data_IF_158742603086
#
_entry.id   IF_158742603086
#
_cell.length_a   1.000
_cell.length_b   1.000
_cell.length_c   1.000
_cell.angle_alpha   90.00
_cell.angle_beta   90.00
_cell.angle_gamma   90.00
#
_symmetry.space_group_name_H-M   'P 1'
#
loop_
_entity.id
_entity.type
_entity.pdbx_description
1 polymer ?
#
# COMPACT_ATOMS: atom_id res chain seq x y z
N UNK A 1 64.50 14.10 5.59
CA UNK A 1 63.77 15.47 6.67
C UNK A 1 63.42 16.18 5.68
N UNK A 2 62.35 17.38 6.06
CA UNK A 2 61.26 16.83 6.23
C UNK A 2 60.21 17.32 5.26
N UNK A 3 58.84 16.30 5.23
CA UNK A 3 57.91 16.95 4.13
C UNK A 3 57.02 18.18 4.47
N UNK A 4 56.65 18.84 3.68
CA UNK A 4 55.67 20.19 3.63
C UNK A 4 54.52 19.06 3.71
N UNK A 5 53.63 19.32 4.73
CA UNK A 5 52.44 19.19 4.63
C UNK A 5 51.30 20.31 4.51
N UNK A 6 50.23 19.50 3.68
CA UNK A 6 49.24 20.11 2.95
C UNK A 6 48.61 21.12 4.43
N UNK A 7 47.96 22.07 4.17
CA UNK A 7 46.86 22.78 4.45
C UNK A 7 45.61 23.47 3.54
N UNK A 8 45.46 23.03 2.45
CA UNK A 8 44.50 23.08 1.59
C UNK A 8 43.23 22.92 1.97
N UNK A 9 42.40 24.04 2.62
CA UNK A 9 40.78 23.71 3.38
C UNK A 9 39.97 22.82 2.47
N UNK A 10 39.12 21.98 2.68
CA UNK A 10 38.28 21.36 2.28
C UNK A 10 37.26 22.16 3.00
N UNK A 11 36.94 23.08 2.84
CA UNK A 11 35.45 23.39 2.62
C UNK A 11 34.42 23.77 1.84
N UNK A 12 33.72 22.99 1.20
CA UNK A 12 32.86 23.15 0.15
C UNK A 12 32.84 22.04 -0.44
N UNK A 13 32.41 20.99 -0.32
CA UNK A 13 31.68 19.83 -0.61
C UNK A 13 30.70 19.18 -0.20
N UNK A 14 29.55 20.06 0.62
CA UNK A 14 28.25 19.47 1.10
C UNK A 14 27.62 20.04 -0.22
N UNK A 15 26.94 19.38 -0.58
CA UNK A 15 26.02 19.40 -1.97
C UNK A 15 24.68 19.90 -0.86
N UNK A 16 23.63 20.73 -1.27
CA UNK A 16 22.64 20.87 -0.26
C UNK A 16 21.80 19.56 0.26
N UNK A 17 21.63 19.47 1.84
CA UNK A 17 21.10 18.93 2.01
C UNK A 17 20.17 18.02 1.73
N UNK A 18 20.06 17.02 1.64
CA UNK A 18 18.31 16.13 1.15
C UNK A 18 17.72 16.38 1.45
N UNK A 19 16.49 16.76 1.40
CA UNK A 19 15.74 17.12 2.29
C UNK A 19 15.08 16.39 2.66
N UNK A 20 14.87 15.39 4.21
CA UNK A 20 14.41 14.84 4.93
C UNK A 20 13.23 15.47 5.57
N UNK A 21 11.61 14.20 5.26
CA UNK A 21 10.70 14.39 5.90
C UNK A 21 10.62 14.90 7.04
N UNK A 22 9.67 15.82 7.58
CA UNK A 22 10.15 16.43 8.80
C UNK A 22 9.50 15.48 10.15
N UNK A 23 9.57 15.79 11.26
CA UNK A 23 9.08 14.82 12.24
C UNK A 23 7.87 14.20 12.38
N UNK A 24 7.21 16.17 11.99
CA UNK A 24 5.57 15.56 12.38
C UNK A 24 4.91 14.84 11.32
N UNK A 25 5.70 14.97 9.73
CA UNK A 25 5.15 14.17 9.01
C UNK A 25 5.56 12.64 9.63
N UNK A 26 6.80 11.98 9.91
CA UNK A 26 7.28 10.75 10.15
C UNK A 26 5.92 10.20 11.62
N UNK A 27 5.69 11.14 12.63
CA UNK A 27 4.80 11.38 13.40
C UNK A 27 3.49 10.95 13.02
N UNK A 28 2.64 11.05 12.29
CA UNK A 28 1.36 11.41 11.25
C UNK A 28 1.41 9.74 11.07
N UNK A 29 2.76 9.50 9.73
CA UNK A 29 2.84 8.13 9.32
C UNK A 29 2.46 6.55 10.48
N UNK A 30 3.17 7.13 11.72
CA UNK A 30 3.19 6.15 13.06
C UNK A 30 1.91 5.96 13.38
N UNK A 31 1.50 7.47 13.80
CA UNK A 31 0.22 7.19 13.92
C UNK A 31 -0.98 6.75 13.56
N UNK A 32 -0.54 7.21 12.15
CA UNK A 32 -1.96 5.61 11.17
C UNK A 32 -1.65 4.36 11.29
N UNK A 33 -0.34 3.89 11.09
CA UNK A 33 0.45 2.56 11.08
C UNK A 33 -0.67 2.45 12.66
N UNK A 34 0.17 2.84 13.97
CA UNK A 34 -0.56 2.24 15.24
C UNK A 34 -1.95 2.24 15.19
N UNK A 35 -2.59 2.96 14.63
CA UNK A 35 -4.25 3.09 14.81
C UNK A 35 -4.66 2.05 14.22
N UNK A 36 -4.27 1.79 12.93
CA UNK A 36 -5.03 0.06 12.09
C UNK A 36 -4.68 -1.22 13.26
N UNK A 37 -3.02 -0.98 13.42
CA UNK A 37 -2.96 -2.35 14.49
C UNK A 37 -3.40 -2.05 15.48
N UNK A 38 -3.94 -1.14 15.97
CA UNK A 38 -4.62 -1.27 17.66
C UNK A 38 -6.15 -2.43 17.09
N UNK A 39 -6.04 -2.25 16.32
CA UNK A 39 -7.86 -2.78 15.61
C UNK A 39 -7.39 -4.19 15.99
N UNK A 40 -6.48 -4.65 15.67
CA UNK A 40 -6.19 -6.53 16.24
C UNK A 40 -6.11 -7.15 14.50
N UNK A 41 -5.97 -6.83 14.00
CA UNK A 41 -6.63 -7.21 12.22
C UNK A 41 -5.63 -8.14 11.89
N UNK A 42 -6.14 -9.37 11.83
CA UNK A 42 -5.35 -10.69 11.28
C UNK A 42 -4.86 -10.36 9.90
N UNK A 43 -3.94 -10.51 9.31
CA UNK A 43 -4.12 -10.60 7.60
C UNK A 43 -3.45 -12.48 7.23
N UNK A 44 -4.87 -12.59 7.38
CA UNK A 44 -4.50 -13.94 6.42
C UNK A 44 -3.96 -13.76 5.36
N UNK A 45 -2.54 -14.18 4.95
CA UNK A 45 -2.03 -14.40 3.72
C UNK A 45 -2.64 -14.90 2.59
N UNK A 46 -3.66 -15.83 3.12
CA UNK A 46 -5.12 -16.30 2.41
C UNK A 46 -6.22 -15.90 2.41
N UNK A 47 -6.78 -14.61 2.65
CA UNK A 47 -7.91 -13.75 2.81
C UNK A 47 -7.32 -12.46 2.29
N UNK A 48 -7.28 -12.51 1.07
CA UNK A 48 -7.11 -11.24 0.05
C UNK A 48 -8.36 -10.70 0.75
N UNK A 49 -8.89 -9.76 1.74
CA UNK A 49 -10.46 -8.99 1.41
C UNK A 49 -10.43 -7.90 0.22
N UNK A 50 -11.42 -8.06 -0.11
CA UNK A 50 -12.27 -7.02 -1.39
C UNK A 50 -11.55 -6.33 -2.21
N UNK A 51 -10.35 -5.60 -2.09
CA UNK A 51 -9.90 -4.83 -2.95
C UNK A 51 -8.93 -5.49 -4.58
N UNK A 52 -8.64 -6.83 -3.88
CA UNK A 52 -7.60 -7.07 -4.81
C UNK A 52 -8.66 -8.22 -5.67
N UNK A 53 -9.43 -7.90 -7.26
CA UNK A 53 -10.08 -9.48 -7.25
C UNK A 53 -9.31 -10.52 -7.15
N UNK A 54 -9.91 -12.00 -6.91
CA UNK A 54 -9.55 -12.68 -6.95
C UNK A 54 -10.34 -13.23 -8.38
N UNK A 55 -9.83 -13.50 -9.60
CA UNK A 55 -10.51 -13.48 -10.84
C UNK A 55 -10.88 -15.22 -10.32
N UNK A 56 -12.05 -16.18 -11.19
CA UNK A 56 -12.95 -17.05 -10.41
C UNK A 56 -12.19 -18.13 -10.30
N UNK A 57 -11.43 -18.29 -11.05
CA UNK A 57 -10.53 -19.09 -12.37
C UNK A 57 -8.62 -19.48 -12.00
N UNK A 58 -8.73 -17.81 -11.21
CA UNK A 58 -7.53 -17.93 -10.57
C UNK A 58 -6.66 -19.20 -9.37
N UNK A 59 -5.68 -19.46 -9.69
CA UNK A 59 -4.84 -20.42 -8.77
C UNK A 59 -5.16 -20.22 -7.08
N UNK A 60 -5.29 -18.76 -7.01
CA UNK A 60 -5.98 -17.96 -5.38
C UNK A 60 -7.61 -18.46 -5.50
N UNK A 61 -8.29 -18.86 -5.96
CA UNK A 61 -9.67 -19.54 -6.02
C UNK A 61 -9.19 -21.12 -5.35
N UNK A 62 -8.57 -21.57 -5.82
CA UNK A 62 -8.28 -22.84 -5.36
C UNK A 62 -7.57 -22.98 -4.11
N UNK A 63 -6.99 -21.78 -3.49
CA UNK A 63 -6.57 -22.09 -2.12
C UNK A 63 -7.95 -21.90 -1.07
N UNK A 64 -8.80 -20.58 -1.60
CA UNK A 64 -10.56 -20.73 -0.95
C UNK A 64 -11.27 -22.12 -0.36
N UNK A 65 -10.91 -23.28 -0.63
CA UNK A 65 -11.89 -24.12 0.06
C UNK A 65 -11.45 -25.02 1.56
N UNK A 66 -9.99 -24.57 1.75
CA UNK A 66 -9.39 -25.00 3.00
C UNK A 66 -9.86 -23.66 4.60
N UNK A 67 -9.73 -22.44 3.50
CA UNK A 67 -10.43 -21.41 4.43
C UNK A 67 -12.03 -21.03 4.62
N UNK A 68 -12.51 -21.42 3.82
CA UNK A 68 -14.02 -20.96 3.46
C UNK A 68 -14.31 -21.67 5.03
N UNK A 69 -14.23 -22.83 5.86
CA UNK A 69 -14.91 -22.93 7.27
C UNK A 69 -14.37 -21.75 8.25
N UNK A 70 -13.06 -21.23 8.38
CA UNK A 70 -12.31 -20.16 9.53
C UNK A 70 -13.13 -18.72 9.37
N UNK A 71 -14.03 -18.45 7.90
CA UNK A 71 -13.88 -16.72 7.30
C UNK A 71 -14.86 -17.16 6.63
N UNK A 72 -16.07 -18.31 6.67
CA UNK A 72 -16.84 -18.24 5.33
C UNK A 72 -18.13 -16.79 5.65
N UNK A 73 -18.14 -16.57 6.76
CA UNK A 73 -18.89 -14.98 7.03
C UNK A 73 -18.58 -13.96 6.66
N UNK A 74 -16.88 -14.06 7.01
CA UNK A 74 -15.98 -12.53 6.20
C UNK A 74 -15.87 -12.80 4.53
N UNK A 75 -16.22 -13.53 3.91
CA UNK A 75 -15.75 -13.85 2.70
C UNK A 75 -17.38 -13.36 2.25
N UNK A 76 -18.68 -13.66 3.02
CA UNK A 76 -20.17 -13.60 2.50
C UNK A 76 -20.40 -12.02 2.19
N UNK A 77 -19.77 -11.32 3.89
CA UNK A 77 -20.19 -9.87 4.00
C UNK A 77 -19.25 -9.17 3.21
N UNK A 78 -18.27 -9.03 2.71
CA UNK A 78 -17.15 -8.83 1.47
C UNK A 78 -17.48 -9.00 0.42
N UNK A 79 -18.52 -9.90 -0.09
CA UNK A 79 -19.21 -10.22 -1.12
C UNK A 79 -20.43 -9.87 -1.47
N UNK A 80 -21.38 -9.25 0.05
CA UNK A 80 -22.27 -8.75 0.05
C UNK A 80 -21.79 -6.77 -0.60
N UNK A 81 -20.72 -6.60 0.24
CA UNK A 81 -19.95 -5.31 0.36
C UNK A 81 -19.71 -4.89 -1.10
N UNK A 82 -19.23 -6.14 -2.09
CA UNK A 82 -18.78 -5.82 -3.42
C UNK A 82 -20.02 -5.66 -4.30
N UNK A 83 -21.45 -6.42 -4.00
CA UNK A 83 -22.37 -6.41 -4.70
C UNK A 83 -23.22 -5.00 -4.37
N UNK A 84 -23.21 -4.57 -3.42
CA UNK A 84 -23.67 -3.22 -2.63
C UNK A 84 -23.38 -1.96 -3.67
N UNK A 85 -21.86 -2.56 -3.61
CA UNK A 85 -21.06 -1.60 -4.62
C UNK A 85 -21.18 -1.64 -6.34
N UNK A 86 -21.19 -2.78 -6.63
CA UNK A 86 -21.19 -3.00 -7.86
C UNK A 86 -23.08 -2.42 -8.49
N UNK A 87 -24.21 -2.63 -7.35
CA UNK A 87 -24.84 -1.67 -7.56
C UNK A 87 -24.98 -0.11 -7.48
N UNK A 88 -24.57 0.38 -6.95
CA UNK A 88 -24.32 1.73 -6.75
C UNK A 88 -23.34 2.64 -7.83
N UNK A 89 -22.42 2.06 -8.33
CA UNK A 89 -21.48 2.13 -9.20
C UNK A 89 -22.39 1.85 -10.70
N UNK A 90 -22.93 0.92 -11.21
CA UNK A 90 -23.82 0.44 -12.11
C UNK A 90 -24.99 1.22 -12.33
N UNK A 91 -25.58 2.12 -11.27
CA UNK A 91 -26.21 3.14 -11.25
C UNK A 91 -26.05 4.89 -11.58
N UNK A 92 -24.45 4.95 -11.82
CA UNK A 92 -23.55 6.10 -12.02
C UNK A 92 -23.13 6.73 -10.81
N UNK A 93 -23.97 6.33 -9.49
CA UNK A 93 -23.17 6.86 -7.90
C UNK A 93 -21.84 6.21 -7.84
N UNK A 94 -20.97 7.31 -7.30
CA UNK A 94 -19.63 7.17 -6.99
C UNK A 94 -19.34 7.17 -5.51
N UNK A 95 -19.83 6.24 -4.70
CA UNK A 95 -19.58 6.08 -3.32
C UNK A 95 -18.56 6.90 -2.75
N UNK A 96 -19.00 8.26 -2.34
CA UNK A 96 -17.98 8.79 -1.49
C UNK A 96 -16.78 8.21 -0.64
N UNK A 97 -15.41 8.49 -0.51
CA UNK A 97 -14.41 7.69 0.07
C UNK A 97 -14.83 7.33 1.54
N UNK A 98 -15.60 8.52 2.60
CA UNK A 98 -15.68 8.43 3.93
C UNK A 98 -16.75 7.12 3.96
N UNK A 99 -17.00 7.10 2.90
CA UNK A 99 -18.73 5.82 3.33
C UNK A 99 -17.92 4.37 3.06
N UNK A 100 -17.13 4.14 1.73
CA UNK A 100 -16.49 3.33 1.45
C UNK A 100 -15.18 2.65 3.10
N UNK A 101 -14.66 3.57 3.16
CA UNK A 101 -13.60 3.86 4.73
C UNK A 101 -14.41 3.26 5.62
N UNK A 102 -15.71 3.70 6.23
CA UNK A 102 -16.77 3.56 6.93
C UNK A 102 -16.97 2.13 6.92
N UNK A 103 -17.29 1.42 5.64
CA UNK A 103 -17.89 0.20 5.54
C UNK A 103 -16.61 -0.67 5.54
N UNK A 104 -15.78 -0.55 4.91
CA UNK A 104 -14.77 -1.34 5.20
C UNK A 104 -13.99 -1.99 7.02
N UNK A 105 -13.80 0.11 7.29
CA UNK A 105 -13.69 -0.73 8.11
C UNK A 105 -14.36 -1.26 9.38
N UNK A 106 -15.73 -1.20 9.16
CA UNK A 106 -16.83 -2.12 9.90
C UNK A 106 -16.96 -3.79 9.43
N UNK A 107 -16.19 -3.82 8.81
CA UNK A 107 -16.10 -5.17 8.03
C UNK A 107 -14.78 -6.12 8.74
N UNK A 108 -14.00 -4.97 8.43
CA UNK A 108 -12.27 -5.59 9.18
C UNK A 108 -12.81 -5.56 10.57
N UNK A 109 -13.57 -4.90 11.35
CA UNK A 109 -13.58 -4.80 12.76
C UNK A 109 -14.54 -6.30 13.29
N UNK A 110 -15.72 -6.24 12.43
CA UNK A 110 -16.28 -7.39 12.56
C UNK A 110 -15.74 -8.66 12.45
N UNK A 111 -14.67 -9.27 11.40
CA UNK A 111 -14.09 -9.99 11.17
C UNK A 111 -12.62 -10.30 11.64
N UNK A 112 -11.96 -9.10 12.47
CA UNK A 112 -10.79 -9.26 12.60
C UNK A 112 -9.67 -9.40 11.61
N UNK A 113 -10.29 -9.06 10.40
CA UNK A 113 -9.53 -9.55 9.14
C UNK A 113 -9.09 -8.19 8.25
N UNK A 114 -8.36 -8.04 8.04
CA UNK A 114 -7.72 -7.06 6.83
C UNK A 114 -6.42 -7.38 6.27
N UNK A 115 -6.27 -7.69 4.71
CA UNK A 115 -5.15 -7.18 4.34
C UNK A 115 -4.45 -6.42 3.52
N UNK A 116 -3.52 -5.95 3.30
CA UNK A 116 -2.28 -5.21 2.61
C UNK A 116 -3.71 -4.28 2.15
N UNK A 117 -4.35 -4.60 1.57
CA UNK A 117 -5.18 -3.70 0.70
C UNK A 117 -6.23 -2.49 1.63
N UNK A 118 -7.09 -3.67 2.64
CA UNK A 118 -7.78 -2.90 3.66
C UNK A 118 -6.79 -1.86 4.59
N UNK A 119 -5.75 -2.33 5.37
CA UNK A 119 -5.14 -2.03 6.11
C UNK A 119 -4.77 -0.84 5.73
N UNK A 120 -4.03 -0.74 4.56
CA UNK A 120 -3.17 0.78 3.69
C UNK A 120 -5.00 1.70 3.70
N UNK A 121 -6.22 1.11 3.17
CA UNK A 121 -7.50 1.85 3.28
C UNK A 121 -7.87 2.53 4.43
N UNK A 122 -7.52 1.94 5.12
CA UNK A 122 -7.75 2.31 6.65
C UNK A 122 -7.16 3.07 7.05
N UNK A 123 -5.26 3.24 6.83
CA UNK A 123 -4.51 4.19 7.22
C UNK A 123 -4.91 5.55 6.67
N UNK A 124 -4.60 5.65 5.07
CA UNK A 124 -5.25 6.48 3.99
C UNK A 124 -6.42 7.58 4.53
N UNK A 125 -7.40 6.49 5.14
CA UNK A 125 -8.68 7.17 6.25
C UNK A 125 -8.15 8.11 7.51
N UNK A 126 -7.51 6.79 8.03
CA UNK A 126 -6.66 8.00 9.57
C UNK A 126 -6.09 9.72 8.46
N UNK A 127 -4.98 9.38 8.01
CA UNK A 127 -4.27 10.56 7.33
C UNK A 127 -5.37 11.98 6.74
N UNK A 128 -6.28 11.18 5.88
CA UNK A 128 -7.46 12.08 5.04
C UNK A 128 -8.12 13.02 6.46
N UNK A 129 -8.79 12.23 7.72
CA UNK A 129 -9.20 12.90 8.33
C UNK A 129 -8.64 14.06 9.13
N UNK A 130 -6.96 13.84 8.99
CA UNK A 130 -6.53 14.95 9.22
C UNK A 130 -5.89 16.09 8.42
N UNK A 131 -6.55 16.13 7.51
CA UNK A 131 -6.29 17.07 5.86
C UNK A 131 -5.31 16.65 5.09
N UNK A 132 -4.54 15.24 4.84
CA UNK A 132 -3.55 14.96 4.86
C UNK A 132 -3.90 14.06 3.29
N UNK A 133 -3.54 14.71 2.13
CA UNK A 133 -3.83 13.94 1.34
C UNK A 133 -2.86 12.59 0.95
N UNK A 134 -3.24 11.44 0.84
CA UNK A 134 -2.26 10.33 0.83
C UNK A 134 -2.72 9.41 -0.29
N UNK A 135 -1.79 8.67 -0.93
CA UNK A 135 -2.72 7.71 -2.36
C UNK A 135 -2.31 6.61 -2.29
N UNK A 136 -3.30 5.29 -2.40
CA UNK A 136 -2.68 4.39 -2.51
C UNK A 136 -2.26 3.64 -3.83
N UNK A 137 -0.69 3.17 -3.28
CA UNK A 137 0.20 2.34 -4.07
C UNK A 137 0.09 1.52 -4.23
N UNK A 138 -0.17 -0.01 -5.07
CA UNK A 138 -0.37 -0.85 -5.48
C UNK A 138 1.29 -1.15 -6.16
N UNK A 139 2.23 -1.89 -5.19
CA UNK A 139 3.24 -2.45 -6.39
C UNK A 139 2.66 -3.95 -6.56
N UNK A 140 3.14 -4.80 -7.84
CA UNK A 140 2.95 -5.81 -8.22
C UNK A 140 4.57 -6.78 -8.79
N UNK A 141 4.78 -7.75 -8.40
CA UNK A 141 6.14 -8.34 -8.80
C UNK A 141 6.02 -8.74 -10.09
N UNK A 142 6.49 -8.54 -11.18
CA UNK A 142 6.68 -9.02 -12.25
C UNK A 142 7.62 -9.99 -12.84
N UNK A 143 7.81 -11.12 -13.22
CA UNK A 143 9.61 -11.79 -13.17
C UNK A 143 9.57 -11.85 -14.96
N UNK A 144 10.62 -11.05 -15.19
CA UNK A 144 10.80 -11.23 -16.62
C UNK A 144 11.54 -12.44 -17.31
N UNK A 145 11.42 -13.27 -16.83
CA UNK A 145 12.24 -14.68 -17.18
C UNK A 145 11.09 -15.65 -17.64
N UNK A 146 9.77 -15.44 -16.58
CA UNK A 146 8.65 -16.18 -16.90
C UNK A 146 7.47 -15.55 -17.62
N UNK A 147 7.70 -14.04 -17.64
CA UNK A 147 6.94 -13.17 -18.04
C UNK A 147 5.28 -13.56 -17.40
N UNK A 148 5.57 -13.49 -15.97
CA UNK A 148 4.30 -13.84 -15.15
C UNK A 148 4.39 -12.85 -13.70
N UNK A 149 3.16 -12.68 -13.55
CA UNK A 149 2.74 -11.84 -12.26
C UNK A 149 3.33 -12.52 -11.40
N UNK A 150 4.08 -12.39 -10.37
CA UNK A 150 3.88 -12.99 -8.94
C UNK A 150 2.76 -12.74 -7.87
N UNK A 151 1.89 -13.22 -8.03
CA UNK A 151 0.67 -12.19 -6.86
C UNK A 151 0.75 -12.75 -5.13
N UNK A 152 1.39 -12.95 -5.00
CA UNK A 152 1.98 -13.89 -3.39
C UNK A 152 3.06 -13.03 -3.09
N UNK A 153 3.83 -11.92 -4.15
CA UNK A 153 4.89 -10.67 -3.73
C UNK A 153 3.95 -9.34 -4.12
N UNK A 154 2.65 -9.42 -3.84
CA UNK A 154 1.89 -7.98 -4.34
C UNK A 154 1.62 -7.19 -3.02
N UNK A 155 1.56 -6.46 -2.79
CA UNK A 155 1.52 -5.28 -2.03
C UNK A 155 0.31 -3.90 -1.80
N UNK A 156 -0.39 -3.49 -1.05
CA UNK A 156 -0.86 -1.93 -0.93
C UNK A 156 -0.15 -1.34 0.28
N UNK A 157 0.26 -0.08 0.01
CA UNK A 157 0.04 0.69 0.89
C UNK A 157 0.25 2.60 0.86
N UNK A 158 0.02 3.13 1.27
CA UNK A 158 -0.25 4.71 1.72
C UNK A 158 1.11 5.58 1.61
N UNK A 159 1.36 5.98 0.60
CA UNK A 159 2.12 7.52 0.15
C UNK A 159 1.66 8.80 0.41
N UNK A 160 2.53 9.67 1.02
CA UNK A 160 1.94 11.05 1.14
C UNK A 160 3.23 12.42 0.87
N UNK A 161 2.63 13.18 1.21
CA UNK A 161 4.06 14.88 0.95
C UNK A 161 4.56 14.47 -0.28
N UNK A 162 3.88 14.15 -1.51
CA UNK A 162 4.41 14.18 -2.96
C UNK A 162 4.87 15.46 -3.43
N UNK A 163 5.55 15.87 -3.71
CA UNK A 163 5.92 17.14 -4.53
C UNK A 163 4.72 17.13 -5.72
N UNK A 164 4.36 18.95 -5.54
CA UNK A 164 3.25 19.23 -7.16
C UNK A 164 3.38 18.25 -8.17
N UNK A 165 2.44 17.68 -9.24
CA UNK A 165 2.58 17.07 -9.73
C UNK A 165 3.32 15.61 -9.84
N UNK A 166 3.76 15.45 -8.68
CA UNK A 166 4.78 14.02 -9.04
C UNK A 166 3.61 12.37 -9.04
N UNK A 167 3.93 11.98 -9.88
CA UNK A 167 3.38 10.66 -9.96
C UNK A 167 3.09 9.48 -9.58
N UNK A 168 2.39 9.39 -8.73
CA UNK A 168 2.49 8.61 -7.33
C UNK A 168 2.48 6.93 -7.73
N UNK A 169 2.30 6.64 -8.85
CA UNK A 169 2.77 5.16 -9.46
C UNK A 169 4.30 5.56 -10.06
N UNK A 170 5.13 6.38 -9.85
CA UNK A 170 6.50 6.88 -10.07
C UNK A 170 7.57 6.93 -9.09
N UNK A 171 8.21 5.72 -8.84
CA UNK A 171 8.90 6.44 -6.89
C UNK A 171 9.97 7.28 -7.40
N UNK A 172 10.42 7.40 -8.43
CA UNK A 172 11.37 7.96 -8.89
C UNK A 172 11.08 9.51 -8.60
N UNK A 173 10.09 9.92 -9.08
CA UNK A 173 9.18 10.92 -8.73
C UNK A 173 8.51 11.88 -7.53
N UNK A 174 8.61 10.85 -6.35
CA UNK A 174 7.85 11.39 -5.10
C UNK A 174 8.75 12.55 -4.29
N UNK A 175 10.16 12.47 -4.43
CA UNK A 175 10.74 13.22 -4.11
C UNK A 175 11.20 12.89 -2.51
N UNK A 176 12.25 13.55 -1.89
CA UNK A 176 12.44 13.39 -0.58
C UNK A 176 11.30 13.49 0.59
N UNK A 177 10.85 14.49 0.49
CA UNK A 177 9.69 14.83 1.61
C UNK A 177 8.54 13.47 1.73
N UNK A 178 9.17 12.61 0.48
CA UNK A 178 7.59 11.60 0.67
C UNK A 178 7.81 10.94 1.98
N UNK A 179 6.74 9.87 2.70
CA UNK A 179 6.80 9.41 3.30
C UNK A 179 5.48 8.06 3.24
N UNK A 180 6.18 7.03 3.32
CA UNK A 180 5.10 5.58 3.51
C UNK A 180 4.17 5.42 5.12
N UNK A 181 3.05 4.94 5.03
CA UNK A 181 2.65 4.45 6.13
C UNK A 181 1.80 2.96 5.92
N UNK A 182 2.34 2.28 6.18
CA UNK A 182 2.09 0.40 5.77
C UNK A 182 1.86 -0.43 7.00
N UNK A 183 0.66 -0.39 7.56
CA UNK A 183 0.36 -0.61 8.50
C UNK A 183 0.62 -2.73 8.59
N UNK A 184 0.85 -3.19 7.70
CA UNK A 184 0.73 -4.55 7.25
C UNK A 184 1.99 -4.87 7.42
N UNK A 185 2.67 -4.04 6.35
CA UNK A 185 4.74 -4.55 6.56
C UNK A 185 5.72 -3.70 7.95
N UNK A 186 4.61 -3.01 8.75
CA UNK A 186 4.84 -1.85 9.52
C UNK A 186 5.82 -1.07 9.43
N UNK A 187 5.74 -0.34 8.80
CA UNK A 187 6.34 0.83 8.24
C UNK A 187 5.73 1.99 7.96
N UNK A 188 6.82 2.90 8.79
CA UNK A 188 6.16 4.56 9.08
C UNK A 188 7.71 4.92 8.85
N UNK A 189 7.65 6.02 7.49
CA UNK A 189 9.15 6.22 7.70
C UNK A 189 9.08 6.89 5.87
N UNK A 190 10.49 7.51 5.27
CA UNK A 190 10.84 8.13 4.37
C UNK A 190 10.70 6.99 3.37
N UNK A 191 9.98 7.45 2.07
CA UNK A 191 9.40 6.52 0.90
C UNK A 191 10.84 5.97 0.44
N UNK A 192 11.27 6.44 0.16
CA UNK A 192 12.70 5.31 -0.66
C UNK A 192 12.59 4.60 0.34
N UNK A 193 13.61 4.62 1.98
CA UNK A 193 13.72 4.20 2.38
C UNK A 193 12.40 2.73 2.84
N UNK A 194 11.66 3.34 3.10
CA UNK A 194 10.40 2.07 2.97
C UNK A 194 10.22 1.16 1.91
N UNK A 195 10.45 1.62 0.54
CA UNK A 195 10.45 0.82 -0.43
C UNK A 195 11.37 -0.08 -0.37
N UNK A 196 12.80 0.55 -0.07
CA UNK A 196 14.08 -0.52 -0.04
C UNK A 196 13.86 -1.72 1.04
N UNK A 197 13.12 -1.55 1.84
CA UNK A 197 12.71 -2.15 3.15
C UNK A 197 11.68 -3.21 2.61
N UNK A 198 10.94 -3.00 1.86
CA UNK A 198 9.63 -3.89 1.19
C UNK A 198 10.11 -4.77 0.26
N UNK A 199 10.97 -3.99 -0.50
CA UNK A 199 11.48 -5.28 -1.78
C UNK A 199 12.50 -5.84 -1.17
N UNK A 200 13.70 -5.90 -0.54
CA UNK A 200 14.71 -6.50 0.24
C UNK A 200 14.07 -7.34 1.24
N UNK A 201 13.75 -7.06 2.15
CA UNK A 201 13.78 -7.82 3.31
C UNK A 201 12.38 -8.26 3.59
N UNK A 202 11.34 -7.27 3.33
CA UNK A 202 10.07 -8.15 3.20
C UNK A 202 9.33 -8.74 2.49
N UNK A 203 9.53 -8.74 0.88
CA UNK A 203 9.48 -9.53 -0.02
C UNK A 203 10.52 -10.69 -1.01
N UNK A 204 11.66 -9.82 -0.13
CA UNK A 204 12.92 -10.66 -0.91
C UNK A 204 12.57 -10.79 -2.36
N UNK A 205 13.06 -9.64 -2.85
CA UNK A 205 12.65 -9.97 -4.78
C UNK A 205 14.03 -10.28 -4.80
N UNK A 206 13.98 -11.35 -5.65
CA UNK A 206 15.04 -11.57 -6.70
C UNK A 206 15.63 -10.42 -7.88
N UNK A 207 16.20 -9.56 -7.36
CA UNK A 207 16.19 -8.46 -8.40
C UNK A 207 17.16 -8.36 -9.94
N UNK A 208 17.73 -9.62 -9.50
CA UNK A 208 18.12 -10.63 -11.07
C UNK A 208 16.87 -11.11 -11.94
N UNK A 209 15.66 -11.18 -11.95
CA UNK A 209 14.69 -11.23 -12.72
C UNK A 209 13.39 -11.30 -12.07
N UNK A 210 13.25 -10.38 -11.19
CA UNK A 210 11.80 -9.71 -10.73
C UNK A 210 12.31 -8.28 -10.62
N UNK A 211 10.86 -7.36 -11.03
CA UNK A 211 10.96 -6.35 -10.73
C UNK A 211 9.42 -5.60 -10.24
N UNK A 212 9.17 -4.57 -9.81
CA UNK A 212 8.34 -3.88 -9.58
C UNK A 212 7.56 -3.45 -10.17
N UNK A 213 6.31 -3.58 -10.46
CA UNK A 213 5.49 -2.93 -11.09
C UNK A 213 4.55 -2.05 -10.39
N UNK A 214 4.35 -0.16 -10.73
CA UNK A 214 3.86 0.75 -9.12
C UNK A 214 2.31 0.98 -10.20
N UNK A 215 1.40 0.81 -9.63
CA UNK A 215 0.34 1.72 -10.05
C UNK A 215 -0.52 2.38 -8.79
N UNK A 216 -1.52 3.53 -9.35
CA UNK A 216 -2.18 4.06 -7.90
C UNK A 216 -3.37 3.47 -7.95
N UNK A 217 -3.94 2.57 -6.90
CA UNK A 217 -5.05 2.24 -6.38
C UNK A 217 -6.46 3.39 -6.08
N UNK A 218 -6.66 4.30 -7.44
CA UNK A 218 -7.35 4.96 -7.27
C UNK A 218 -9.14 3.96 -7.19
N UNK A 219 -10.03 5.22 -7.09
CA UNK A 219 -11.55 4.98 -6.31
C UNK A 219 -12.13 3.87 -7.94
N UNK A 220 -11.36 4.92 -8.95
CA UNK A 220 -12.29 4.24 -10.12
C UNK A 220 -11.81 2.97 -11.06
N UNK A 221 -10.46 2.57 -10.39
CA UNK A 221 -9.59 1.22 -10.32
C UNK A 221 -10.64 0.27 -9.92
N UNK A 222 -11.30 0.63 -8.63
CA UNK A 222 -11.90 -0.42 -8.11
C UNK A 222 -13.27 -0.26 -8.71
N UNK A 223 -13.94 0.23 -9.19
CA UNK A 223 -15.35 0.09 -10.20
C UNK A 223 -14.26 -0.65 -10.93
N UNK A 224 -13.70 -0.70 -11.85
CA UNK A 224 -13.03 -1.48 -13.06
C UNK A 224 -12.56 -2.73 -12.60
N UNK A 225 -12.69 -3.14 -11.75
CA UNK A 225 -12.35 -4.74 -11.17
C UNK A 225 -13.90 -5.36 -10.95
N UNK A 226 -14.99 -4.84 -11.05
CA UNK A 226 -16.21 -5.33 -11.36
C UNK A 226 -16.34 -5.68 -12.87
N UNK A 227 -15.63 -5.62 -13.88
CA UNK A 227 -15.70 -5.94 -15.07
C UNK A 227 -14.63 -6.95 -15.63
N UNK A 228 -13.97 -7.71 -14.25
CA UNK A 228 -13.16 -8.80 -14.54
C UNK A 228 -14.51 -10.04 -14.61
N UNK A 229 -14.27 -10.85 -15.56
CA UNK A 229 -15.22 -12.00 -15.70
C UNK A 229 -15.26 -13.16 -14.14
#
# INVERSE_FOLDING_TARGET
MKALLLALGLAGLFGPAVASPSQADLDLAAGAVREVRLQGLRSPSEIKMVMAGIAPDSPQAHLLPGLKTQYADSLRDLLALRAEFDKEFSWGHNPGFDYLAGKLRELALKHKAGNCTEQAFLAQAHLRSRGIKAHLVVFETFDWWTMKLDPDKNHVFAVFNLPEGANPAVPGQWGADAVVADPWGRLAGPAQESLRVMLDEIFRLDQSHQKPRYHVLDYEHLSRFADLP
#
